data_IF_723501147035
#
_entry.id   IF_723501147035
#
_cell.length_a   1.000
_cell.length_b   1.000
_cell.length_c   1.000
_cell.angle_alpha   90.00
_cell.angle_beta   90.00
_cell.angle_gamma   90.00
#
_symmetry.space_group_name_H-M   'P 1'
#
loop_
_entity.id
_entity.type
_entity.pdbx_description
1 polymer ?
#
# COMPACT_ATOMS: atom_id res chain seq x y z
N UNK A 1 34.40 24.22 30.27
CA UNK A 1 33.73 23.61 30.00
C UNK A 1 33.07 24.40 28.61
N UNK A 2 33.08 23.78 27.43
CA UNK A 2 33.23 22.60 26.74
C UNK A 2 32.94 23.30 25.17
N UNK A 3 34.09 22.15 24.60
CA UNK A 3 34.29 22.30 23.37
C UNK A 3 33.70 21.54 22.53
N UNK A 4 32.61 21.55 21.74
CA UNK A 4 32.22 20.54 21.11
C UNK A 4 31.64 20.58 19.75
N UNK A 5 32.34 21.04 18.86
CA UNK A 5 32.51 20.49 17.27
C UNK A 5 30.64 20.37 16.58
N UNK A 6 31.23 20.97 15.46
CA UNK A 6 30.48 20.89 14.40
C UNK A 6 30.82 20.40 13.12
N UNK A 7 30.39 18.92 13.46
CA UNK A 7 30.95 17.86 12.30
C UNK A 7 30.23 17.97 10.93
N UNK A 8 30.33 18.86 10.24
CA UNK A 8 29.44 18.89 8.60
C UNK A 8 29.99 17.55 7.65
N UNK A 9 29.01 17.44 7.47
CA UNK A 9 29.12 16.28 6.41
C UNK A 9 29.35 16.27 5.38
N UNK A 10 30.86 15.47 5.76
CA UNK A 10 31.99 15.63 4.63
C UNK A 10 31.45 14.32 3.64
N UNK A 11 30.91 14.14 2.34
CA UNK A 11 31.06 12.79 2.07
C UNK A 11 32.13 12.29 1.59
N UNK A 12 33.01 10.89 1.66
CA UNK A 12 34.38 10.55 1.69
C UNK A 12 33.66 10.43 -0.09
N UNK A 13 35.30 10.74 -0.71
CA UNK A 13 35.23 10.84 -1.85
C UNK A 13 35.11 9.14 -2.36
N UNK A 14 34.28 8.42 -3.18
CA UNK A 14 34.03 7.40 -3.84
C UNK A 14 35.58 6.67 -4.16
N UNK A 15 35.65 5.52 -3.93
CA UNK A 15 36.98 4.76 -4.03
C UNK A 15 36.95 4.08 -5.55
N UNK A 16 37.94 3.92 -6.64
CA UNK A 16 37.44 3.77 -7.98
C UNK A 16 36.85 1.71 -8.06
N UNK A 17 37.19 1.08 -7.05
CA UNK A 17 36.53 -0.11 -6.78
C UNK A 17 34.99 0.42 -6.46
N UNK A 18 34.54 1.38 -5.59
CA UNK A 18 32.95 1.67 -6.02
C UNK A 18 32.42 2.03 -7.06
N UNK A 19 33.37 2.88 -7.75
CA UNK A 19 32.58 3.37 -9.15
C UNK A 19 32.50 2.15 -10.07
N UNK A 20 33.86 0.98 -10.13
CA UNK A 20 32.89 -0.42 -10.81
C UNK A 20 32.10 -0.89 -10.61
N UNK A 21 31.92 -1.26 -9.38
CA UNK A 21 30.51 -2.03 -8.63
C UNK A 21 28.92 -0.90 -9.27
N UNK A 22 28.95 0.60 -9.23
CA UNK A 22 27.95 1.23 -9.19
C UNK A 22 28.28 1.08 -10.64
N UNK A 23 28.92 1.18 -11.99
CA UNK A 23 28.73 0.87 -13.33
C UNK A 23 28.13 -0.81 -13.33
N UNK A 24 28.54 -1.31 -12.97
CA UNK A 24 28.64 -3.00 -13.16
C UNK A 24 27.11 -2.87 -13.41
N UNK A 25 26.59 -2.39 -11.84
CA UNK A 25 25.08 -2.64 -11.31
C UNK A 25 24.19 -1.63 -12.37
N UNK A 26 24.71 -0.42 -12.64
CA UNK A 26 23.86 0.48 -14.17
C UNK A 26 24.16 -0.45 -15.44
N UNK A 27 24.70 -1.27 -15.69
CA UNK A 27 24.95 -1.80 -16.70
C UNK A 27 24.00 -3.02 -16.62
N UNK A 28 23.68 -4.18 -15.42
CA UNK A 28 22.58 -4.80 -15.41
C UNK A 28 21.44 -4.43 -15.34
N UNK A 29 20.64 -3.41 -15.11
CA UNK A 29 19.63 -2.59 -15.29
C UNK A 29 18.97 -2.37 -16.53
N UNK A 30 20.28 -1.47 -17.04
CA UNK A 30 19.96 -1.47 -18.18
C UNK A 30 19.62 -2.59 -19.72
N UNK A 31 20.17 -3.82 -19.07
CA UNK A 31 20.00 -5.09 -19.69
C UNK A 31 18.60 -5.50 -19.26
N UNK A 32 18.26 -5.04 -18.31
CA UNK A 32 17.04 -5.98 -17.81
C UNK A 32 15.63 -4.81 -18.45
N UNK A 33 16.08 -3.83 -18.65
CA UNK A 33 15.18 -3.01 -19.16
C UNK A 33 14.96 -2.90 -21.25
N UNK A 34 16.19 -3.49 -21.81
CA UNK A 34 16.45 -3.64 -23.33
C UNK A 34 15.51 -5.07 -23.29
N UNK A 35 15.71 -6.28 -22.43
CA UNK A 35 14.59 -7.43 -22.39
C UNK A 35 13.46 -7.22 -22.80
N UNK A 36 12.19 -6.23 -21.54
CA UNK A 36 11.33 -5.73 -22.01
C UNK A 36 10.93 -5.24 -22.99
N UNK A 37 11.36 -4.51 -24.36
CA UNK A 37 10.95 -3.45 -25.24
C UNK A 37 11.06 -3.87 -26.53
N UNK A 38 11.71 -5.72 -26.67
CA UNK A 38 11.87 -6.12 -27.91
C UNK A 38 10.46 -6.94 -28.13
N UNK A 39 9.42 -6.89 -27.72
CA UNK A 39 7.85 -7.18 -28.42
C UNK A 39 7.02 -6.27 -28.49
N UNK A 40 7.20 -5.50 -29.65
CA UNK A 40 6.30 -5.14 -30.29
C UNK A 40 6.68 -3.42 -31.41
N UNK A 41 5.50 -3.85 -32.22
CA UNK A 41 5.31 -2.83 -33.34
C UNK A 41 6.16 -3.12 -34.92
N UNK A 42 6.27 -3.22 -35.51
CA UNK A 42 4.90 -2.30 -36.83
C UNK A 42 4.34 -3.40 -38.04
N UNK A 43 3.35 -2.52 -39.40
CA UNK A 43 2.84 -2.14 -38.98
C UNK A 43 1.25 -1.87 -39.47
N UNK A 44 0.25 -0.61 -39.17
CA UNK A 44 -0.75 -0.19 -39.77
C UNK A 44 -1.54 -0.97 -41.01
N UNK A 45 -2.98 -1.21 -41.76
CA UNK A 45 -3.33 -0.90 -42.63
C UNK A 45 -5.25 -1.00 -42.08
N UNK A 46 -5.94 -0.46 -42.40
CA UNK A 46 -7.69 -0.40 -42.19
C UNK A 46 -8.02 -0.51 -43.53
N UNK A 47 -9.38 -0.82 -43.65
CA UNK A 47 -10.54 -1.13 -43.18
C UNK A 47 -11.50 -2.59 -44.00
N UNK A 48 -11.53 -3.65 -43.66
CA UNK A 48 -12.78 -4.49 -44.70
C UNK A 48 -13.00 -5.92 -43.70
N UNK A 49 -13.64 -6.32 -44.32
CA UNK A 49 -15.07 -7.23 -42.86
C UNK A 49 -14.56 -8.60 -42.56
N UNK A 50 -14.70 -8.83 -41.57
CA UNK A 50 -14.98 -10.27 -40.57
C UNK A 50 -15.19 -11.40 -41.62
N UNK A 51 -13.94 -12.08 -41.20
CA UNK A 51 -13.91 -13.73 -40.33
C UNK A 51 -13.35 -14.04 -39.92
N UNK A 52 -13.93 -15.11 -38.73
CA UNK A 52 -13.91 -15.64 -38.14
C UNK A 52 -12.58 -16.29 -36.59
N UNK A 53 -13.57 -15.71 -35.29
CA UNK A 53 -12.67 -15.75 -34.26
C UNK A 53 -11.69 -17.18 -34.15
N UNK A 54 -10.31 -16.96 -33.34
CA UNK A 54 -9.28 -18.02 -32.96
C UNK A 54 -9.75 -18.28 -31.84
N UNK A 55 -9.73 -19.51 -31.88
CA UNK A 55 -10.12 -20.29 -30.72
C UNK A 55 -9.50 -19.90 -29.17
N UNK A 56 -10.23 -20.12 -28.37
CA UNK A 56 -9.51 -19.43 -26.95
C UNK A 56 -8.30 -20.01 -26.63
N UNK A 57 -7.76 -19.09 -26.09
CA UNK A 57 -6.18 -19.56 -25.37
C UNK A 57 -6.50 -20.48 -24.25
N UNK A 58 -5.69 -21.66 -24.39
CA UNK A 58 -5.72 -22.60 -23.39
C UNK A 58 -5.48 -22.06 -22.25
N UNK A 59 -6.37 -22.17 -20.93
CA UNK A 59 -5.70 -22.04 -19.53
C UNK A 59 -4.58 -22.31 -19.70
N UNK A 60 -3.47 -22.77 -18.81
CA UNK A 60 -2.16 -22.73 -18.75
C UNK A 60 -2.46 -23.91 -17.97
N UNK A 61 -2.17 -25.29 -18.23
CA UNK A 61 -1.86 -26.97 -18.60
C UNK A 61 -1.75 -26.76 -16.64
N UNK A 62 -3.09 -27.51 -16.24
CA UNK A 62 -2.89 -28.11 -14.70
C UNK A 62 -2.62 -29.05 -14.50
N UNK A 63 -0.88 -29.14 -14.62
CA UNK A 63 -0.24 -30.60 -14.57
C UNK A 63 0.96 -30.42 -13.99
N UNK A 64 1.28 -30.46 -12.83
CA UNK A 64 1.88 -31.03 -12.35
C UNK A 64 2.27 -31.83 -10.98
N UNK A 65 1.03 -32.73 -11.31
CA UNK A 65 1.14 -33.92 -10.76
C UNK A 65 2.30 -34.83 -10.91
N UNK A 66 3.50 -34.34 -10.52
CA UNK A 66 4.81 -35.25 -10.09
C UNK A 66 4.73 -35.78 -8.83
N UNK A 67 4.98 -36.99 -8.48
CA UNK A 67 5.45 -37.69 -7.61
C UNK A 67 6.27 -37.00 -6.63
N UNK A 68 5.76 -36.33 -5.65
CA UNK A 68 6.60 -35.05 -4.53
C UNK A 68 7.49 -36.48 -4.10
N UNK A 69 9.07 -36.37 -4.60
CA UNK A 69 10.01 -37.18 -3.75
C UNK A 69 9.98 -36.32 -2.37
N UNK A 70 10.31 -37.11 -1.42
CA UNK A 70 11.19 -36.68 -0.14
C UNK A 70 11.62 -35.44 -0.23
N UNK A 71 12.65 -35.34 -0.90
CA UNK A 71 13.36 -34.44 -1.24
C UNK A 71 12.80 -33.51 -1.38
N UNK A 72 12.15 -33.03 -2.53
CA UNK A 72 11.16 -31.88 -2.55
C UNK A 72 9.99 -31.73 -1.60
N UNK A 73 9.71 -32.68 -0.47
CA UNK A 73 8.65 -31.99 0.38
C UNK A 73 9.63 -31.62 1.60
N UNK A 74 11.43 -32.25 1.68
CA UNK A 74 12.00 -31.81 2.51
C UNK A 74 11.90 -30.10 2.14
N UNK A 75 12.62 -29.84 0.98
CA UNK A 75 12.61 -28.44 0.68
C UNK A 75 11.35 -27.54 0.99
N UNK A 76 10.88 -27.70 0.90
CA UNK A 76 9.07 -27.40 0.80
C UNK A 76 8.76 -27.12 2.70
N UNK A 77 9.32 -28.16 2.98
CA UNK A 77 9.41 -27.18 4.87
C UNK A 77 10.22 -26.80 5.41
N UNK A 78 11.74 -26.39 4.48
CA UNK A 78 12.71 -25.24 4.81
C UNK A 78 12.30 -24.30 4.55
N UNK A 79 11.42 -24.16 3.36
CA UNK A 79 11.18 -22.80 2.99
C UNK A 79 10.07 -22.07 3.96
N UNK A 80 9.09 -23.05 4.16
CA UNK A 80 7.94 -22.74 5.21
C UNK A 80 8.43 -22.69 6.34
N UNK A 81 9.69 -22.87 7.33
CA UNK A 81 10.48 -22.87 8.28
C UNK A 81 11.18 -21.53 7.90
N UNK A 82 11.85 -21.33 7.16
CA UNK A 82 12.51 -19.71 6.80
C UNK A 82 11.71 -18.85 6.67
N UNK A 83 10.37 -18.65 6.18
CA UNK A 83 9.21 -17.33 6.93
C UNK A 83 8.44 -17.50 7.95
N UNK A 84 8.70 -18.25 8.40
CA UNK A 84 7.71 -18.72 9.65
C UNK A 84 6.28 -19.39 9.21
N UNK A 85 6.16 -19.40 8.05
CA UNK A 85 4.56 -20.45 7.54
C UNK A 85 5.00 -22.11 7.55
N UNK A 86 5.50 -22.27 9.20
CA UNK A 86 5.68 -23.57 9.28
C UNK A 86 3.99 -24.43 8.86
N UNK A 87 3.36 -23.54 9.24
CA UNK A 87 1.38 -24.05 8.95
C UNK A 87 0.73 -24.46 7.63
N UNK A 88 1.93 -23.68 6.35
CA UNK A 88 1.30 -24.20 4.74
C UNK A 88 2.21 -25.15 4.61
N UNK A 89 3.12 -25.82 5.58
CA UNK A 89 3.99 -26.78 4.93
C UNK A 89 3.26 -28.27 4.54
N UNK A 90 2.27 -28.16 5.41
CA UNK A 90 1.18 -30.06 4.72
C UNK A 90 0.37 -29.74 3.46
N UNK A 91 -0.11 -28.24 3.43
CA UNK A 91 -1.04 -27.67 2.79
C UNK A 91 -0.83 -28.28 0.97
N UNK A 92 1.02 -27.43 1.25
CA UNK A 92 1.78 -27.32 0.12
C UNK A 92 2.10 -28.85 -0.32
N UNK A 93 2.85 -29.65 0.50
CA UNK A 93 2.79 -30.52 -0.19
C UNK A 93 1.75 -31.85 -0.22
N UNK A 94 0.39 -31.36 0.29
CA UNK A 94 -0.73 -32.33 0.13
C UNK A 94 -0.93 -31.86 -1.56
N UNK A 95 -1.08 -30.41 -1.45
CA UNK A 95 -1.41 -29.81 -3.22
C UNK A 95 -0.58 -30.07 -4.16
N UNK A 96 0.57 -30.65 -3.76
CA UNK A 96 1.86 -30.75 -4.68
C UNK A 96 2.51 -29.68 -5.86
N UNK A 97 2.41 -28.47 -5.40
CA UNK A 97 3.08 -27.21 -5.04
C UNK A 97 4.46 -27.21 -5.62
N UNK A 98 5.04 -26.22 -6.84
CA UNK A 98 6.65 -26.67 -7.23
C UNK A 98 7.02 -25.86 -6.44
N UNK A 99 8.45 -25.72 -5.98
CA UNK A 99 9.10 -25.39 -4.95
C UNK A 99 9.21 -23.42 -5.28
N UNK A 100 9.04 -22.65 -6.52
CA UNK A 100 8.85 -21.64 -6.63
C UNK A 100 7.49 -20.99 -6.33
N UNK A 101 6.46 -21.95 -6.93
CA UNK A 101 5.43 -21.81 -6.00
C UNK A 101 5.05 -21.50 -4.38
N UNK A 102 6.04 -22.44 -4.02
CA UNK A 102 6.20 -22.32 -2.21
C UNK A 102 6.46 -21.24 -2.15
N UNK A 103 7.76 -20.98 -2.39
CA UNK A 103 8.52 -19.38 -2.14
C UNK A 103 7.77 -18.28 -2.43
N UNK A 104 6.92 -18.41 -3.66
CA UNK A 104 5.97 -17.36 -3.93
C UNK A 104 5.06 -17.28 -2.90
N UNK A 105 4.34 -18.39 -2.52
CA UNK A 105 3.27 -18.21 -1.02
C UNK A 105 3.54 -17.96 0.55
N UNK A 106 5.12 -18.28 0.27
CA UNK A 106 5.35 -17.99 1.78
C UNK A 106 5.66 -16.68 2.18
N UNK A 107 6.40 -16.23 0.86
CA UNK A 107 6.84 -14.43 0.52
C UNK A 107 5.19 -13.75 0.72
N UNK A 108 4.48 -14.21 0.24
CA UNK A 108 3.34 -13.79 0.40
C UNK A 108 2.54 -13.44 1.77
N UNK A 109 2.87 -14.31 2.72
CA UNK A 109 2.82 -14.53 3.87
C UNK A 109 3.16 -13.78 4.58
N UNK A 110 4.96 -13.86 4.69
CA UNK A 110 5.33 -12.60 5.27
C UNK A 110 5.57 -11.10 4.89
N UNK A 111 5.12 -10.92 3.54
CA UNK A 111 4.67 -9.45 3.23
C UNK A 111 3.62 -8.86 4.25
N UNK A 112 2.63 -9.95 4.22
CA UNK A 112 1.15 -9.55 4.75
C UNK A 112 1.44 -8.96 6.73
N UNK A 113 2.28 -9.96 6.66
CA UNK A 113 2.66 -9.46 8.45
C UNK A 113 3.68 -8.41 8.19
N UNK A 114 4.69 -8.33 7.53
CA UNK A 114 5.19 -6.88 7.58
C UNK A 114 4.29 -5.93 7.34
N UNK A 115 3.44 -5.69 6.54
CA UNK A 115 2.77 -4.75 6.31
C UNK A 115 1.88 -4.48 7.43
N UNK A 116 0.82 -5.62 8.10
CA UNK A 116 0.36 -5.53 9.64
C UNK A 116 1.08 -4.82 10.88
N UNK A 117 2.52 -5.35 10.74
CA UNK A 117 3.58 -4.65 11.48
C UNK A 117 4.03 -3.05 11.45
N UNK A 118 3.73 -3.03 10.47
CA UNK A 118 4.56 -1.45 9.71
C UNK A 118 3.18 -0.36 9.84
N UNK A 119 1.77 -1.02 9.69
CA UNK A 119 0.29 -0.23 9.96
C UNK A 119 -0.18 -0.59 11.56
N UNK A 120 0.25 -1.30 12.17
CA UNK A 120 0.38 -1.40 13.90
C UNK A 120 1.46 -0.44 14.38
N UNK A 121 2.74 0.07 13.85
CA UNK A 121 3.36 1.28 14.34
C UNK A 121 2.89 2.14 13.86
N UNK A 122 2.14 2.80 13.21
CA UNK A 122 2.07 4.15 13.06
C UNK A 122 0.59 4.31 13.13
N UNK A 123 -0.41 3.24 13.66
CA UNK A 123 -1.85 3.11 13.98
C UNK A 123 -1.89 2.29 15.04
N UNK A 124 -1.57 2.13 16.01
CA UNK A 124 -2.11 1.03 16.93
C UNK A 124 -3.02 0.65 18.08
N UNK A 125 -3.88 1.77 17.69
CA UNK A 125 -5.32 1.37 17.94
C UNK A 125 -6.26 1.10 17.10
N UNK A 126 -5.79 1.35 15.35
CA UNK A 126 -6.81 1.05 14.59
C UNK A 126 -6.39 -0.60 13.88
N UNK A 127 -4.91 -0.64 14.19
CA UNK A 127 -4.27 -2.04 13.46
C UNK A 127 -3.97 -2.98 14.93
N UNK A 128 -4.92 -4.63 15.22
CA UNK A 128 -4.04 -5.29 16.20
C UNK A 128 -3.05 -5.79 15.55
N UNK A 129 -2.41 -6.19 16.41
CA UNK A 129 -0.92 -7.03 16.49
C UNK A 129 -1.25 -8.55 15.66
N UNK A 130 -2.76 -9.05 15.97
CA UNK A 130 -2.41 -10.33 15.65
C UNK A 130 -3.55 -9.96 14.34
N UNK A 131 -3.47 -9.07 13.40
CA UNK A 131 -4.56 -8.79 12.30
C UNK A 131 -3.80 -9.71 11.45
N UNK A 132 -2.31 -9.88 11.46
CA UNK A 132 -1.92 -10.74 10.29
C UNK A 132 -2.50 -12.24 10.38
N UNK A 133 -2.85 -13.04 11.42
CA UNK A 133 -2.99 -14.15 11.74
C UNK A 133 -4.40 -14.17 11.10
N UNK A 134 -5.31 -13.44 11.14
CA UNK A 134 -6.73 -12.99 10.85
C UNK A 134 -6.39 -13.05 9.02
N UNK A 135 -5.15 -12.25 8.39
CA UNK A 135 -5.56 -12.39 7.04
C UNK A 135 -5.66 -13.46 6.42
N UNK A 136 -4.45 -14.14 6.95
CA UNK A 136 -4.01 -15.49 6.39
C UNK A 136 -4.69 -16.58 6.90
N UNK A 137 -5.75 -16.73 7.86
CA UNK A 137 -6.54 -17.70 7.85
C UNK A 137 -8.02 -17.50 7.08
N UNK A 138 -8.02 -16.37 6.64
CA UNK A 138 -9.04 -15.69 5.65
C UNK A 138 -8.65 -15.88 3.94
N UNK A 139 -7.50 -16.16 3.77
CA UNK A 139 -6.67 -16.27 2.37
C UNK A 139 -6.81 -15.35 1.68
N UNK A 140 -6.61 -14.38 2.33
CA UNK A 140 -6.50 -12.96 1.79
C UNK A 140 -5.32 -12.90 1.47
N UNK A 141 -5.66 -12.18 -0.41
CA UNK A 141 -4.01 -12.01 -0.59
C UNK A 141 -3.53 -10.29 -0.47
N UNK A 142 -2.07 -10.51 -0.94
CA UNK A 142 -1.42 -9.39 -0.66
C UNK A 142 -2.04 -7.92 -0.06
N UNK A 143 -2.59 -7.47 -1.78
CA UNK A 143 -3.32 -6.87 -1.87
C UNK A 143 -4.42 -6.28 -1.40
N UNK A 144 -5.38 -7.37 -1.09
CA UNK A 144 -6.69 -7.02 -0.37
C UNK A 144 -6.24 -6.42 1.09
N UNK A 145 -5.35 -7.40 2.14
CA UNK A 145 -4.96 -7.44 2.92
C UNK A 145 -4.34 -5.83 3.14
N UNK A 146 -3.67 -4.85 1.97
CA UNK A 146 -3.36 -3.53 2.06
C UNK A 146 -4.27 -3.05 1.94
N UNK A 147 -5.20 -3.18 0.89
CA UNK A 147 -6.38 -2.31 0.82
C UNK A 147 -7.14 -2.37 2.45
N UNK A 148 -7.62 -3.42 2.89
CA UNK A 148 -8.17 -3.42 4.46
C UNK A 148 -7.32 -2.79 5.17
N UNK A 149 -6.06 -2.75 5.00
CA UNK A 149 -5.26 -2.26 6.14
C UNK A 149 -5.23 -0.45 5.83
N UNK A 150 -5.22 0.37 4.64
CA UNK A 150 -5.64 1.75 4.29
C UNK A 150 -6.52 2.01 4.35
N UNK A 151 -7.71 1.46 4.74
CA UNK A 151 -9.08 1.67 4.82
C UNK A 151 -9.42 1.92 6.28
N UNK A 152 -8.56 0.75 7.18
CA UNK A 152 -8.63 1.27 8.46
C UNK A 152 -8.01 2.47 9.29
N UNK A 153 -6.97 2.86 8.63
CA UNK A 153 -5.83 3.93 8.93
C UNK A 153 -6.53 5.30 8.30
N UNK A 154 -6.94 5.07 7.36
CA UNK A 154 -7.62 6.77 6.94
C UNK A 154 -8.64 6.62 7.91
N UNK A 155 -9.96 5.60 8.06
CA UNK A 155 -11.24 5.82 9.06
C UNK A 155 -10.19 6.57 10.65
N UNK A 156 -9.13 5.84 11.14
CA UNK A 156 -9.06 6.15 12.15
C UNK A 156 -8.29 7.72 12.52
N UNK A 157 -7.84 7.93 11.01
CA UNK A 157 -7.32 9.32 10.84
C UNK A 157 -9.03 10.97 10.59
N UNK A 158 -10.03 10.03 9.82
CA UNK A 158 -11.14 10.97 9.99
C UNK A 158 -11.90 11.06 11.15
N UNK A 159 -11.78 9.70 12.43
CA UNK A 159 -12.42 10.03 13.70
C UNK A 159 -11.35 10.63 14.56
N UNK A 160 -9.78 10.73 13.89
CA UNK A 160 -8.99 11.91 15.12
C UNK A 160 -8.38 13.41 14.29
N UNK A 161 -9.21 13.60 13.09
CA UNK A 161 -9.32 14.78 11.98
C UNK A 161 -9.65 15.91 13.46
N UNK A 162 -9.63 16.51 14.08
CA UNK A 162 -10.04 17.71 14.47
C UNK A 162 -10.77 18.58 13.58
N UNK A 163 -11.58 18.83 13.34
CA UNK A 163 -12.23 19.97 11.94
C UNK A 163 -11.47 21.21 12.72
N UNK A 164 -10.67 21.56 11.75
CA UNK A 164 -9.98 22.97 12.25
C UNK A 164 -10.91 24.11 12.08
N UNK A 165 -12.36 24.06 11.84
CA UNK A 165 -13.16 24.89 11.83
C UNK A 165 -14.36 24.15 13.21
N UNK A 166 -14.32 24.95 14.36
CA UNK A 166 -15.84 24.61 15.15
C UNK A 166 -17.24 24.89 14.21
N UNK A 167 -17.43 24.29 14.01
CA UNK A 167 -18.88 24.48 13.17
C UNK A 167 -19.39 25.73 13.53
N UNK A 168 -19.46 26.79 13.26
CA UNK A 168 -19.72 27.83 13.87
C UNK A 168 -20.76 27.41 14.21
N UNK A 169 -21.12 27.67 16.05
CA UNK A 169 -22.36 26.84 16.69
C UNK A 169 -23.74 28.16 16.48
N UNK A 170 -24.73 26.89 15.72
CA UNK A 170 -25.73 27.27 14.95
C UNK A 170 -27.07 28.26 15.87
N UNK A 171 -26.38 28.80 16.73
CA UNK A 171 -27.11 29.09 18.03
C UNK A 171 -27.95 30.66 16.82
N UNK A 172 -29.13 30.79 17.26
CA UNK A 172 -30.20 32.01 17.02
C UNK A 172 -28.98 33.16 17.39
N UNK A 173 -28.19 33.53 17.82
CA UNK A 173 -27.65 34.94 18.52
C UNK A 173 -27.17 35.75 17.14
N UNK A 174 -27.00 35.29 16.11
CA UNK A 174 -26.87 35.90 15.14
C UNK A 174 -28.08 37.26 14.43
N UNK A 175 -29.15 36.66 15.03
CA UNK A 175 -29.93 37.48 14.31
C UNK A 175 -30.53 38.73 15.62
N UNK A 176 -30.72 38.07 16.41
CA UNK A 176 -30.79 39.01 17.95
C UNK A 176 -30.07 40.25 18.18
N UNK A 177 -28.51 39.03 18.08
CA UNK A 177 -27.79 40.28 18.28
C UNK A 177 -27.41 41.48 17.35
N UNK A 178 -27.25 40.99 16.20
CA UNK A 178 -27.34 41.66 15.41
C UNK A 178 -28.37 43.02 15.12
N UNK A 179 -29.66 42.98 15.21
CA UNK A 179 -30.66 43.60 15.15
C UNK A 179 -30.67 44.76 16.79
N UNK A 180 -30.01 43.91 17.82
CA UNK A 180 -29.43 44.86 18.92
C UNK A 180 -28.22 45.41 18.87
N UNK A 181 -27.50 45.10 18.15
CA UNK A 181 -26.22 45.93 17.43
C UNK A 181 -26.60 46.99 16.97
N UNK A 182 -27.38 47.13 15.79
CA UNK A 182 -28.01 47.93 14.77
C UNK A 182 -28.56 49.00 15.46
N UNK A 183 -29.42 48.73 16.02
CA UNK A 183 -30.73 49.26 16.86
C UNK A 183 -29.43 50.63 18.30
N UNK A 184 -28.41 50.03 18.76
CA UNK A 184 -27.41 50.80 19.16
C UNK A 184 -26.80 51.66 18.32
N UNK A 185 -26.44 51.37 17.53
CA UNK A 185 -25.70 52.59 16.43
C UNK A 185 -26.64 53.22 15.91
N UNK A 186 -27.82 53.00 15.34
CA UNK A 186 -29.07 53.93 14.59
C UNK A 186 -29.41 54.89 16.14
N UNK A 187 -29.22 54.82 17.10
CA UNK A 187 -29.77 55.58 18.29
C UNK A 187 -28.81 56.65 18.58
N UNK A 188 -27.10 56.19 18.72
CA UNK A 188 -26.16 56.50 18.52
C UNK A 188 -26.04 57.57 17.70
N UNK A 189 -26.50 57.37 16.19
CA UNK A 189 -26.79 58.25 15.33
C UNK A 189 -27.60 59.29 15.41
N UNK A 190 -28.17 59.09 15.80
CA UNK A 190 -29.33 60.26 16.15
C UNK A 190 -30.68 59.63 15.49
N UNK A 191 -30.87 58.68 14.48
CA UNK A 191 -31.84 57.97 13.84
C UNK A 191 -32.84 57.21 14.82
N UNK A 192 -33.31 57.76 15.49
CA UNK A 192 -34.53 56.75 16.55
C UNK A 192 -35.37 55.89 14.92
N UNK A 193 -35.67 55.01 15.87
CA UNK A 193 -36.42 53.42 14.62
C UNK A 193 -37.38 54.46 13.62
N UNK A 194 -36.77 53.70 12.73
CA UNK A 194 -38.31 54.00 11.37
C UNK A 194 -39.77 53.56 11.89
N UNK A 195 -40.69 53.92 12.20
CA UNK A 195 -41.95 53.71 11.74
C UNK A 195 -41.91 53.01 10.85
N UNK A 196 -42.14 51.76 10.78
CA UNK A 196 -42.69 50.78 9.51
C UNK A 196 -44.24 51.34 9.54
N UNK A 197 -44.69 51.29 8.70
CA UNK A 197 -46.45 51.92 8.28
C UNK A 197 -46.82 50.38 8.42
#
# INVERSE_FOLDING_TARGET
MEEMVFAGRQGRPMTDSEHHLFESLASDVAEFDAGATAAKVEPTLPPGPSPALPPPTTPPAMQAQGMINNDHAAEICRICLAGDAAHLASGLIAEGVSIAEARERVGATSTIREAVTHAHRMAPHAVPRDQAAAYLAQGLSVQAAREDLFARMVAAEEATSISSHIPATRGNAGHAASISSMERELRRAGRGKPESP
#
